data_IF_981868887371
#
_entry.id   IF_981868887371
#
_cell.length_a   1.000
_cell.length_b   1.000
_cell.length_c   1.000
_cell.angle_alpha   90.00
_cell.angle_beta   90.00
_cell.angle_gamma   90.00
#
_symmetry.space_group_name_H-M   'P 1'
#
loop_
_entity.id
_entity.type
_entity.pdbx_description
1 polymer ?
#
# COMPACT_ATOMS: atom_id res chain seq x y z
N UNK A 1 22.21 9.81 8.65
CA UNK A 1 21.73 9.83 7.34
C UNK A 1 22.05 8.17 6.85
N UNK A 2 21.39 7.03 6.79
CA UNK A 2 21.28 5.96 6.42
C UNK A 2 21.82 6.24 5.04
N UNK A 3 22.69 4.90 4.38
CA UNK A 3 22.66 5.07 3.24
C UNK A 3 21.80 4.19 2.23
N UNK A 4 21.02 5.13 1.42
CA UNK A 4 20.35 4.34 0.32
C UNK A 4 21.24 3.98 -0.83
N UNK A 5 21.06 2.21 -0.77
CA UNK A 5 21.62 1.82 -1.74
C UNK A 5 20.77 2.19 -3.39
N UNK A 6 21.02 3.00 -4.14
CA UNK A 6 20.55 3.20 -5.48
C UNK A 6 21.52 3.09 -6.22
N UNK A 7 21.30 1.79 -7.53
CA UNK A 7 21.56 1.77 -8.24
C UNK A 7 20.81 1.63 -9.53
N UNK A 8 21.84 2.65 -10.78
CA UNK A 8 20.71 3.06 -11.76
C UNK A 8 22.00 2.51 -13.15
N UNK A 9 20.77 1.92 -13.99
CA UNK A 9 21.73 1.36 -15.78
C UNK A 9 20.40 2.29 -16.31
N UNK A 10 20.99 3.03 -16.78
CA UNK A 10 20.61 4.15 -17.92
C UNK A 10 18.84 5.08 -17.51
N UNK A 11 17.86 4.37 -17.74
CA UNK A 11 16.86 4.97 -17.88
C UNK A 11 15.51 4.03 -16.56
N UNK A 12 16.48 2.83 -15.81
CA UNK A 12 16.47 1.93 -14.88
C UNK A 12 16.49 2.06 -13.49
N UNK A 13 15.83 2.44 -12.18
CA UNK A 13 16.75 2.81 -10.37
C UNK A 13 16.35 1.42 -9.90
N UNK A 14 17.02 0.64 -9.25
CA UNK A 14 16.61 -0.54 -8.52
C UNK A 14 17.37 -0.07 -7.11
N UNK A 15 16.24 -0.18 -6.32
CA UNK A 15 16.50 0.22 -4.64
C UNK A 15 15.65 -1.02 -4.28
N UNK A 16 16.17 -0.63 -2.41
CA UNK A 16 16.15 -1.24 -1.71
C UNK A 16 14.69 -0.52 -0.97
N UNK A 17 13.43 -1.56 -0.96
CA UNK A 17 12.26 -0.19 -0.22
C UNK A 17 11.78 -1.09 0.91
N UNK A 18 11.44 -0.28 2.44
CA UNK A 18 10.86 -0.69 3.67
C UNK A 18 9.68 -0.05 3.53
N UNK A 19 8.85 -0.60 4.10
CA UNK A 19 7.31 -0.22 4.16
C UNK A 19 7.20 -0.61 6.10
N UNK A 20 6.23 0.15 6.58
CA UNK A 20 5.42 0.00 8.05
C UNK A 20 4.18 -0.30 7.68
N UNK A 21 3.68 -1.39 7.70
CA UNK A 21 2.16 -1.64 7.62
C UNK A 21 1.16 -1.45 8.60
N UNK A 22 0.69 -0.47 8.69
CA UNK A 22 -0.65 -0.58 9.88
C UNK A 22 -1.90 -1.00 9.22
N UNK A 23 -1.94 -2.33 9.51
CA UNK A 23 -2.75 -3.07 8.95
C UNK A 23 -3.32 -3.93 9.85
N UNK A 24 -2.55 -3.79 11.03
CA UNK A 24 -2.66 -4.65 11.91
C UNK A 24 -4.18 -4.41 13.13
N UNK A 25 -5.36 -4.86 13.60
CA UNK A 25 -6.25 -4.90 14.55
C UNK A 25 -6.10 -5.82 16.10
N UNK A 26 -6.47 -5.10 17.17
CA UNK A 26 -6.86 -5.92 18.27
C UNK A 26 -8.11 -6.25 18.40
N UNK A 27 -8.53 -7.31 19.00
CA UNK A 27 -9.79 -7.84 19.32
C UNK A 27 -10.89 -7.20 20.35
N UNK A 28 -10.28 -6.00 21.17
CA UNK A 28 -10.82 -4.82 21.38
C UNK A 28 -11.27 -3.37 20.58
N UNK A 29 -10.42 -3.61 19.36
CA UNK A 29 -10.49 -2.36 18.41
C UNK A 29 -11.82 -2.09 18.07
N UNK A 30 -13.28 -3.40 18.19
CA UNK A 30 -14.34 -3.25 18.17
C UNK A 30 -15.39 -4.64 18.31
N UNK A 31 -16.61 -4.48 19.00
CA UNK A 31 -17.30 -5.25 19.76
C UNK A 31 -17.43 -6.64 18.27
N UNK A 32 -17.09 -6.08 17.01
CA UNK A 32 -17.36 -7.31 16.22
C UNK A 32 -15.67 -7.64 15.77
N UNK A 33 -14.72 -7.50 16.48
CA UNK A 33 -13.66 -7.93 16.72
C UNK A 33 -13.03 -9.00 17.67
N UNK A 34 -14.50 -9.13 18.56
CA UNK A 34 -14.70 -9.96 19.96
C UNK A 34 -13.73 -11.42 19.62
N UNK A 35 -13.18 -11.77 20.39
CA UNK A 35 -13.10 -13.48 20.62
C UNK A 35 -11.79 -13.56 18.97
N UNK A 36 -11.52 -12.61 18.07
CA UNK A 36 -10.23 -13.10 17.60
C UNK A 36 -8.93 -13.01 17.87
N UNK A 37 -7.85 -13.54 17.15
CA UNK A 37 -6.60 -13.47 17.73
C UNK A 37 -6.08 -11.99 16.92
N UNK A 38 -5.43 -11.16 17.97
CA UNK A 38 -5.12 -10.00 17.30
C UNK A 38 -4.11 -10.26 16.06
N UNK A 39 -4.41 -9.25 14.79
CA UNK A 39 -3.39 -9.28 14.22
C UNK A 39 -2.18 -8.05 14.29
N UNK A 40 -0.87 -8.34 13.81
CA UNK A 40 0.10 -7.14 14.51
C UNK A 40 0.46 -6.68 12.95
N UNK A 41 0.82 -5.68 13.08
CA UNK A 41 1.44 -4.20 11.88
C UNK A 41 3.00 -4.93 11.70
N UNK A 42 3.36 -4.94 10.54
CA UNK A 42 4.38 -5.68 10.01
C UNK A 42 5.39 -4.77 8.82
N UNK A 43 6.77 -4.99 9.47
CA UNK A 43 7.70 -4.56 8.80
C UNK A 43 7.54 -5.15 7.40
N UNK A 44 7.45 -4.66 6.20
CA UNK A 44 7.98 -4.85 4.83
C UNK A 44 9.21 -4.76 4.38
N UNK A 45 10.16 -5.48 3.40
CA UNK A 45 11.34 -5.50 2.74
C UNK A 45 11.57 -5.67 1.43
N UNK A 46 12.06 -5.62 0.58
CA UNK A 46 12.47 -5.77 -0.57
C UNK A 46 12.38 -5.04 -2.03
N UNK A 47 13.07 -5.77 -2.87
CA UNK A 47 13.78 -4.94 -4.09
C UNK A 47 12.50 -4.26 -4.48
N UNK A 48 12.76 -2.83 -5.47
CA UNK A 48 11.83 -1.84 -6.15
C UNK A 48 12.79 -1.93 -7.47
N UNK A 49 12.21 -1.71 -8.23
CA UNK A 49 12.73 -1.36 -9.88
C UNK A 49 11.98 -0.06 -10.01
N UNK A 50 12.50 0.79 -10.96
CA UNK A 50 11.39 1.92 -11.36
C UNK A 50 12.24 2.46 -12.69
N UNK A 51 11.28 2.51 -14.39
CA UNK A 51 11.84 2.72 -15.70
C UNK A 51 10.94 4.13 -15.54
N UNK A 52 12.03 4.99 -15.87
CA UNK A 52 11.84 6.22 -16.57
C UNK A 52 11.43 6.21 -17.66
N UNK A 53 10.45 7.04 -18.45
CA UNK A 53 10.25 7.48 -19.73
C UNK A 53 10.14 8.77 -20.11
N UNK A 54 10.16 9.23 -21.01
CA UNK A 54 9.78 10.67 -21.36
C UNK A 54 8.27 10.93 -21.71
N UNK A 55 7.22 9.35 -21.33
CA UNK A 55 6.02 9.37 -21.15
C UNK A 55 5.11 8.93 -19.79
N UNK A 56 6.38 8.82 -18.85
CA UNK A 56 6.27 8.54 -17.39
C UNK A 56 7.09 7.22 -16.75
N UNK A 57 6.87 7.13 -15.49
CA UNK A 57 7.56 5.83 -14.67
C UNK A 57 6.63 4.70 -14.57
N UNK A 58 7.13 3.99 -15.07
CA UNK A 58 6.90 1.96 -14.27
C UNK A 58 7.20 2.04 -13.24
N UNK A 59 7.10 1.93 -12.24
CA UNK A 59 7.88 1.30 -11.07
C UNK A 59 7.13 -0.39 -10.65
N UNK A 60 8.00 -1.15 -10.04
CA UNK A 60 7.66 -2.36 -9.42
C UNK A 60 8.42 -2.86 -8.31
N UNK A 61 7.48 -3.44 -6.92
CA UNK A 61 7.78 -3.70 -6.08
C UNK A 61 7.78 -4.76 -5.75
N UNK A 62 8.46 -5.66 -4.64
CA UNK A 62 8.49 -6.72 -4.88
C UNK A 62 8.73 -6.77 -2.82
N UNK A 63 7.57 -6.81 -1.93
CA UNK A 63 7.88 -6.80 -0.67
C UNK A 63 7.39 -7.89 0.23
N UNK A 64 8.22 -8.79 1.32
CA UNK A 64 8.01 -9.86 2.20
C UNK A 64 7.64 -8.97 3.83
N UNK A 65 7.04 -9.63 4.64
CA UNK A 65 7.00 -9.25 6.15
C UNK A 65 8.43 -9.95 6.51
N UNK A 66 9.17 -8.98 7.04
CA UNK A 66 10.17 -9.40 8.21
C UNK A 66 9.63 -9.38 9.66
N UNK A 67 8.59 -9.32 9.96
CA UNK A 67 8.43 -9.59 11.50
C UNK A 67 8.12 -10.93 11.40
N UNK A 68 7.80 -11.45 10.17
CA UNK A 68 7.25 -13.37 10.37
C UNK A 68 5.55 -13.16 10.98
N UNK A 69 4.63 -12.30 11.27
CA UNK A 69 3.43 -12.44 11.98
C UNK A 69 2.63 -12.88 10.72
N UNK A 70 3.01 -12.12 9.32
CA UNK A 70 1.85 -13.39 8.25
C UNK A 70 2.76 -13.78 7.67
N UNK A 71 4.03 -14.27 6.96
CA UNK A 71 5.17 -14.40 6.21
C UNK A 71 4.66 -14.68 5.29
N UNK A 72 4.04 -13.05 4.91
CA UNK A 72 3.31 -12.81 3.11
C UNK A 72 4.57 -12.13 2.82
N UNK A 73 4.19 -11.98 1.02
CA UNK A 73 4.13 -11.04 0.44
C UNK A 73 3.35 -10.60 -0.37
N UNK A 74 3.66 -9.44 -0.99
CA UNK A 74 2.97 -8.70 -1.73
C UNK A 74 4.04 -7.91 -2.74
N UNK A 75 2.99 -7.36 -3.88
CA UNK A 75 4.05 -7.01 -5.22
C UNK A 75 2.95 -5.94 -5.74
N UNK A 76 3.36 -4.33 -5.93
CA UNK A 76 2.87 -3.49 -6.64
C UNK A 76 3.36 -2.98 -8.20
N UNK A 77 2.56 -3.12 -9.11
CA UNK A 77 2.86 -2.28 -10.17
C UNK A 77 2.46 -1.18 -10.53
N UNK A 78 2.46 -0.15 -10.54
CA UNK A 78 2.57 1.40 -11.00
C UNK A 78 3.27 1.67 -11.91
N UNK A 79 1.95 2.71 -12.67
CA UNK A 79 2.34 3.63 -13.26
C UNK A 79 2.31 5.51 -12.79
N UNK A 80 2.79 6.10 -13.05
CA UNK A 80 2.80 7.68 -12.99
C UNK A 80 3.20 8.50 -14.22
N UNK A 81 2.43 9.49 -13.98
CA UNK A 81 2.98 10.79 -15.01
C UNK A 81 3.20 11.89 -14.14
N UNK A 82 4.60 12.72 -14.11
CA UNK A 82 4.43 13.84 -13.77
C UNK A 82 3.92 15.31 -14.48
N UNK A 83 3.08 16.09 -14.57
CA UNK A 83 2.88 17.09 -15.21
C UNK A 83 3.11 18.20 -14.70
N UNK A 84 4.33 18.98 -14.53
CA UNK A 84 4.66 20.34 -14.21
C UNK A 84 4.04 21.74 -14.87
N UNK A 85 3.10 22.73 -13.91
CA UNK A 85 2.96 23.81 -14.50
C UNK A 85 3.28 24.88 -13.40
N UNK A 86 4.33 25.13 -13.92
CA UNK A 86 5.10 25.94 -12.92
C UNK A 86 5.26 25.93 -11.70
N UNK A 87 4.35 26.11 -10.24
CA UNK A 87 5.15 25.87 -9.46
C UNK A 87 4.33 24.95 -8.74
N UNK A 88 3.17 24.24 -10.11
CA UNK A 88 2.40 22.89 -9.19
C UNK A 88 2.71 22.22 -10.28
N UNK A 89 2.92 20.61 -9.34
CA UNK A 89 2.94 19.42 -10.23
C UNK A 89 1.85 18.33 -9.85
N UNK A 90 1.31 18.06 -10.82
CA UNK A 90 0.40 17.17 -11.03
C UNK A 90 0.76 15.60 -11.24
N UNK A 91 0.91 14.76 -10.28
CA UNK A 91 1.17 13.39 -10.55
C UNK A 91 -0.14 12.27 -10.33
N UNK A 92 -0.56 12.43 -11.51
CA UNK A 92 -1.73 11.04 -11.63
C UNK A 92 -1.25 9.70 -11.57
N UNK A 93 -1.84 9.00 -11.21
CA UNK A 93 -1.10 7.26 -10.90
C UNK A 93 -2.20 6.29 -10.79
N UNK A 94 -1.81 5.40 -11.45
CA UNK A 94 -2.65 3.88 -11.46
C UNK A 94 -2.10 2.79 -11.00
N UNK A 95 -2.02 1.90 -10.45
CA UNK A 95 -1.51 0.72 -10.01
C UNK A 95 -2.30 -0.35 -9.76
N UNK A 96 -1.54 -1.24 -9.61
CA UNK A 96 -2.06 -3.31 -9.50
C UNK A 96 -1.33 -3.36 -8.52
N UNK A 97 -1.93 -3.75 -7.28
CA UNK A 97 -1.56 -5.03 -5.99
C UNK A 97 -1.71 -6.20 -6.46
N UNK A 98 -1.11 -6.95 -6.02
CA UNK A 98 -1.03 -8.79 -5.56
C UNK A 98 -0.81 -8.80 -4.35
N UNK A 99 -1.93 -9.59 -3.56
CA UNK A 99 -1.85 -10.13 -2.27
C UNK A 99 -1.75 -11.62 -2.14
N UNK A 100 -0.45 -12.05 -1.59
CA UNK A 100 -0.76 -13.46 -1.76
C UNK A 100 -1.75 -14.32 -0.73
N UNK A 101 -2.50 -15.16 -0.81
CA UNK A 101 -2.78 -16.01 0.41
C UNK A 101 -2.64 -15.36 1.50
N UNK A 102 -1.68 -15.89 2.14
CA UNK A 102 -0.80 -15.77 3.53
C UNK A 102 -1.39 -14.22 4.06
N UNK A 103 -1.41 -13.07 3.17
CA UNK A 103 -1.74 -12.13 2.96
C UNK A 103 -2.92 -11.54 3.62
N UNK A 104 -3.77 -12.30 2.54
CA UNK A 104 -5.53 -12.34 2.43
C UNK A 104 -5.61 -12.97 4.06
N UNK A 105 -5.15 -13.99 3.89
CA UNK A 105 -5.85 -15.45 5.28
C UNK A 105 -5.58 -14.50 6.75
N UNK A 106 -4.29 -13.74 7.08
CA UNK A 106 -3.90 -13.07 7.97
C UNK A 106 -4.66 -11.60 8.43
N UNK A 107 -4.51 -11.13 7.23
CA UNK A 107 -5.70 -9.70 7.08
C UNK A 107 -6.69 -9.55 7.28
N UNK A 108 -7.18 -10.61 6.47
CA UNK A 108 -9.14 -10.69 6.37
C UNK A 108 -9.48 -11.85 6.40
N UNK A 109 -8.96 -13.17 6.85
CA UNK A 109 -9.20 -14.48 7.26
C UNK A 109 -10.08 -14.47 8.56
N UNK A 110 -10.57 -15.29 8.80
CA UNK A 110 -11.42 -15.77 9.97
C UNK A 110 -11.19 -16.96 10.35
N UNK A 111 -11.43 -17.20 11.43
CA UNK A 111 -10.31 -18.95 11.67
C UNK A 111 -11.97 -19.61 12.07
N UNK A 112 -11.85 -20.82 12.50
CA UNK A 112 -13.06 -21.65 12.55
C UNK A 112 -13.47 -21.45 13.85
N UNK A 113 -12.21 -21.32 14.66
CA UNK A 113 -12.46 -20.84 16.07
C UNK A 113 -12.60 -19.65 16.63
N UNK A 114 -12.26 -18.39 15.64
CA UNK A 114 -13.12 -17.68 15.60
C UNK A 114 -14.48 -16.86 15.16
N UNK A 115 -14.92 -17.90 14.29
CA UNK A 115 -16.42 -17.82 13.67
C UNK A 115 -17.66 -17.88 14.72
N UNK A 116 -18.45 -16.61 14.00
CA UNK A 116 -19.34 -16.73 14.75
C UNK A 116 -21.06 -16.61 13.99
N UNK A 117 -21.99 -16.50 14.27
CA UNK A 117 -23.36 -16.23 13.61
C UNK A 117 -23.38 -14.95 12.52
N UNK A 118 -22.67 -14.07 13.01
CA UNK A 118 -22.27 -12.76 12.04
C UNK A 118 -21.21 -12.71 11.35
N UNK A 119 -20.42 -13.59 11.86
CA UNK A 119 -18.89 -13.28 11.47
C UNK A 119 -18.19 -15.00 11.07
N UNK A 120 -18.91 -15.14 9.84
CA UNK A 120 -18.69 -17.13 9.49
C UNK A 120 -17.30 -17.29 9.51
N UNK A 121 -16.65 -18.16 9.62
CA UNK A 121 -15.55 -18.55 8.89
C UNK A 121 -15.38 -18.57 7.28
N UNK A 122 -13.63 -17.76 6.90
CA UNK A 122 -13.22 -17.36 6.12
C UNK A 122 -11.73 -17.34 5.96
N UNK A 123 -11.51 -17.89 4.92
CA UNK A 123 -10.05 -18.65 4.21
C UNK A 123 -10.25 -17.25 3.47
N UNK A 124 -8.79 -17.19 3.44
CA UNK A 124 -7.95 -16.24 2.35
C UNK A 124 -7.42 -16.72 1.13
N UNK A 125 -7.88 -16.03 -0.10
CA UNK A 125 -7.23 -16.51 -1.46
C UNK A 125 -6.70 -15.35 -1.65
N UNK A 126 -5.39 -15.45 -2.88
CA UNK A 126 -4.79 -14.92 -3.57
C UNK A 126 -5.95 -13.80 -4.12
N UNK A 127 -5.03 -12.09 -3.81
CA UNK A 127 -5.95 -11.53 -4.64
C UNK A 127 -5.40 -9.67 -5.00
N UNK A 128 -6.31 -9.79 -5.69
CA UNK A 128 -5.52 -8.35 -6.40
C UNK A 128 -6.30 -6.65 -6.54
N UNK A 129 -5.92 -5.50 -6.09
CA UNK A 129 -6.39 -4.16 -6.03
C UNK A 129 -5.92 -3.76 -7.40
N UNK A 130 -6.87 -2.40 -7.41
CA UNK A 130 -6.70 -1.66 -8.55
C UNK A 130 -6.37 -0.29 -7.69
N UNK A 131 -5.78 0.69 -8.19
CA UNK A 131 -5.89 2.15 -7.37
C UNK A 131 -5.50 3.00 -8.35
N UNK A 132 -6.24 3.92 -8.27
CA UNK A 132 -6.15 5.12 -8.78
C UNK A 132 -5.70 6.51 -8.33
N UNK A 133 -4.94 7.00 -8.10
CA UNK A 133 -4.27 7.85 -7.35
C UNK A 133 -3.71 9.71 -7.87
N UNK A 134 -3.92 10.37 -7.36
CA UNK A 134 -3.64 11.67 -7.39
C UNK A 134 -1.99 12.49 -6.94
N UNK A 135 -1.07 13.15 -7.24
CA UNK A 135 -0.22 13.79 -6.14
C UNK A 135 -0.22 14.99 -6.75
N UNK A 136 -0.47 15.80 -5.49
CA UNK A 136 -0.37 17.61 -6.08
C UNK A 136 1.16 17.60 -4.98
N UNK A 137 2.21 18.46 -5.88
CA UNK A 137 3.47 19.08 -5.49
C UNK A 137 3.39 20.39 -5.18
N UNK A 138 3.42 21.42 -4.48
CA UNK A 138 3.12 22.84 -4.87
C UNK A 138 4.64 23.47 -4.02
N UNK A 139 4.81 23.87 -4.84
CA UNK A 139 6.35 25.01 -4.78
C UNK A 139 5.33 26.53 -4.28
N UNK A 140 5.55 27.07 -2.57
CA UNK A 140 5.25 28.00 -2.45
C UNK A 140 6.46 29.02 -3.18
N UNK A 141 7.76 28.83 -2.79
CA UNK A 141 9.08 29.59 -2.74
C UNK A 141 9.84 27.91 -3.02
N UNK A 142 11.07 29.04 -2.70
CA UNK A 142 12.46 27.55 -2.96
C UNK A 142 12.89 26.90 -2.21
N UNK A 143 12.09 27.06 -1.04
CA UNK A 143 12.80 26.25 0.75
C UNK A 143 11.06 25.61 0.72
N UNK A 144 9.75 26.16 0.22
CA UNK A 144 8.93 25.93 1.16
C UNK A 144 8.16 24.52 0.19
N UNK A 145 7.41 24.05 0.15
CA UNK A 145 6.73 22.41 -0.53
C UNK A 145 5.51 22.19 0.51
N UNK A 146 4.34 22.11 -0.38
CA UNK A 146 3.25 21.62 0.41
C UNK A 146 3.01 20.62 -0.85
N UNK A 147 2.61 19.23 -0.09
CA UNK A 147 2.11 17.52 -0.45
C UNK A 147 0.82 17.60 -0.15
N UNK A 148 -0.11 17.49 -1.53
CA UNK A 148 -0.92 16.24 -1.33
C UNK A 148 -1.42 15.28 -2.25
N UNK A 149 -2.12 14.37 -1.31
CA UNK A 149 -2.04 12.97 -2.03
C UNK A 149 -3.16 12.25 -1.90
N UNK A 150 -4.23 11.93 -2.81
CA UNK A 150 -5.06 11.29 -2.81
C UNK A 150 -5.47 10.02 -3.97
N UNK A 151 -6.30 9.13 -3.41
CA UNK A 151 -6.41 7.54 -3.61
C UNK A 151 -7.42 6.79 -3.27
N UNK A 152 -7.89 6.25 -4.44
CA UNK A 152 -9.18 5.08 -4.29
C UNK A 152 -8.37 3.75 -4.36
N UNK A 153 -8.46 2.97 -4.06
CA UNK A 153 -8.28 1.63 -3.97
C UNK A 153 -9.74 0.71 -3.81
N UNK A 154 -9.76 -0.30 -5.23
CA UNK A 154 -10.78 -1.48 -5.22
C UNK A 154 -10.23 -2.54 -4.92
N UNK A 155 -11.02 -3.30 -3.93
CA UNK A 155 -10.25 -4.32 -3.73
C UNK A 155 -11.19 -5.59 -4.64
N UNK A 156 -10.37 -6.71 -4.77
CA UNK A 156 -10.45 -7.91 -5.42
C UNK A 156 -12.03 -8.58 -4.37
N UNK A 157 -12.52 -9.59 -5.57
CA UNK A 157 -13.78 -10.02 -4.87
C UNK A 157 -13.16 -11.20 -3.89
N UNK A 158 -11.73 -11.71 -4.20
CA UNK A 158 -11.31 -12.21 -3.19
C UNK A 158 -11.45 -11.71 -2.05
N UNK A 159 -11.24 -10.66 -1.34
CA UNK A 159 -10.90 -10.21 -0.56
C UNK A 159 -12.45 -9.59 0.00
N UNK A 160 -13.16 -9.29 -1.18
CA UNK A 160 -14.51 -8.20 -0.39
C UNK A 160 -15.45 -9.68 -0.04
N UNK A 161 -15.33 -10.69 -0.32
CA UNK A 161 -15.94 -11.39 0.01
C UNK A 161 -16.00 -11.93 1.99
N UNK A 162 -14.62 -11.34 2.29
CA UNK A 162 -14.57 -11.60 4.04
C UNK A 162 -15.48 -10.71 4.49
N UNK A 163 -16.23 -11.36 5.56
CA UNK A 163 -16.85 -11.05 6.83
C UNK A 163 -16.12 -9.25 7.48
N UNK A 164 -15.38 -9.22 7.13
CA UNK A 164 -14.05 -8.16 8.12
C UNK A 164 -14.52 -6.97 7.46
N UNK A 165 -15.08 -7.06 6.46
CA UNK A 165 -14.42 -5.77 5.56
C UNK A 165 -16.50 -5.38 5.25
N UNK A 166 -16.71 -4.21 5.49
CA UNK A 166 -17.56 -2.90 5.72
C UNK A 166 -17.88 -2.59 4.26
N UNK A 167 -16.81 -2.37 3.36
CA UNK A 167 -16.42 -1.74 2.26
C UNK A 167 -15.82 -2.44 1.17
N UNK A 168 -16.10 -2.60 0.02
CA UNK A 168 -15.57 -2.88 -0.88
C UNK A 168 -14.44 -2.01 -1.90
N UNK A 169 -14.09 -0.99 -1.20
CA UNK A 169 -13.35 0.31 -1.82
C UNK A 169 -12.39 0.67 -0.24
N UNK A 170 -11.55 1.18 -0.56
CA UNK A 170 -10.46 2.11 0.70
C UNK A 170 -10.19 3.55 -0.21
N UNK A 171 -10.54 4.46 0.41
CA UNK A 171 -9.80 5.94 0.14
C UNK A 171 -8.50 6.00 1.19
N UNK A 172 -7.83 7.08 0.41
CA UNK A 172 -6.72 7.77 1.18
C UNK A 172 -6.62 9.31 0.63
N UNK A 173 -6.07 9.69 1.67
CA UNK A 173 -5.27 11.38 1.62
C UNK A 173 -4.46 11.47 2.62
N UNK A 174 -3.33 11.96 1.75
CA UNK A 174 -2.16 12.49 2.99
C UNK A 174 -2.01 13.87 2.14
N UNK A 175 -1.66 14.75 3.26
CA UNK A 175 -0.90 16.25 3.38
C UNK A 175 0.51 16.50 3.65
N UNK A 176 0.86 17.14 3.39
CA UNK A 176 2.18 17.46 3.95
C UNK A 176 2.77 18.47 3.86
N UNK A 177 3.82 19.68 4.23
CA UNK A 177 4.76 20.41 4.04
C UNK A 177 6.09 20.14 4.51
N UNK A 178 6.84 20.36 3.18
CA UNK A 178 8.50 20.71 3.86
C UNK A 178 8.96 21.46 3.49
N UNK A 179 9.78 22.16 4.33
CA UNK A 179 11.20 23.07 4.54
C UNK A 179 12.76 22.72 4.18
N UNK A 180 12.97 23.29 3.17
CA UNK A 180 14.51 22.86 3.02
C UNK A 180 15.50 24.06 3.74
N UNK A 181 16.36 23.97 4.55
CA UNK A 181 17.06 24.85 4.95
C UNK A 181 18.38 25.17 4.31
#
# INVERSE_FOLDING_TARGET
PMPVFQAAAGPVSFRLRTRYGFDGYKPDDSDYLRGMERRKDSLWLGPAAAWNTGMGTLSFQWLGDTLGHSKATQWELQYDKRLDFGPLAVTPRVALHGLDRKYVDYHYGVRAAEATADRPAFAGERAYETEVGVRLTYRLDDRQTLLADFGGRRLGEEIRRSPLLARGYRASVFTGYAYRF
#
